data_IF_912874914255
#
_entry.id   IF_912874914255
#
_cell.length_a   1.000
_cell.length_b   1.000
_cell.length_c   1.000
_cell.angle_alpha   90.00
_cell.angle_beta   90.00
_cell.angle_gamma   90.00
#
_symmetry.space_group_name_H-M   'P 1'
#
loop_
_entity.id
_entity.type
_entity.pdbx_description
1 polymer ?
#
# COMPACT_ATOMS: atom_id res chain seq x y z
N UNK A 1 32.02 24.55 46.39
CA UNK A 1 31.47 23.93 46.27
C UNK A 1 30.40 23.73 45.61
N UNK A 2 30.07 23.24 44.54
CA UNK A 2 29.45 21.91 43.80
C UNK A 2 28.09 21.85 44.76
N UNK A 3 26.59 21.92 44.19
CA UNK A 3 26.61 21.02 42.58
C UNK A 3 25.02 21.40 42.38
N UNK A 4 24.74 21.71 40.82
CA UNK A 4 23.75 21.40 40.46
C UNK A 4 22.96 20.79 40.41
N UNK A 5 21.59 20.77 40.06
CA UNK A 5 20.60 19.44 39.41
C UNK A 5 19.39 20.45 39.17
N UNK A 6 19.52 21.56 37.81
CA UNK A 6 18.65 21.30 36.62
C UNK A 6 18.62 20.12 36.02
N UNK A 7 17.30 19.75 35.43
CA UNK A 7 16.92 19.05 33.92
C UNK A 7 16.32 17.58 34.72
N UNK A 8 14.96 17.17 34.67
CA UNK A 8 14.52 16.24 33.13
C UNK A 8 13.31 16.49 32.61
N UNK A 9 13.68 17.45 31.76
CA UNK A 9 12.56 17.34 30.21
C UNK A 9 13.37 17.24 29.07
N UNK A 10 13.69 15.79 29.02
CA UNK A 10 13.74 15.26 27.72
C UNK A 10 12.34 15.18 26.66
N UNK A 11 12.04 16.10 26.23
CA UNK A 11 11.66 16.00 24.54
C UNK A 11 11.76 14.89 23.93
N UNK A 12 11.20 13.96 23.88
CA UNK A 12 11.15 12.82 23.08
C UNK A 12 11.05 13.37 21.58
N UNK A 13 12.07 13.66 20.73
CA UNK A 13 12.18 14.18 19.88
C UNK A 13 13.05 13.40 18.97
N UNK A 14 11.94 12.19 18.11
CA UNK A 14 12.87 11.40 17.59
C UNK A 14 13.46 12.25 16.52
N UNK A 15 14.96 11.58 15.71
CA UNK A 15 16.21 12.33 15.21
C UNK A 15 15.04 12.05 13.42
N UNK A 16 14.65 13.45 12.96
CA UNK A 16 14.08 13.29 11.53
C UNK A 16 14.93 12.92 10.52
N UNK A 17 16.42 12.84 10.46
CA UNK A 17 17.15 11.66 9.78
C UNK A 17 16.45 10.03 9.45
N UNK A 18 15.85 9.88 10.42
CA UNK A 18 15.77 8.50 10.70
C UNK A 18 14.26 8.25 9.92
N UNK A 19 13.56 9.28 10.16
CA UNK A 19 11.89 9.39 9.30
C UNK A 19 12.47 9.36 8.18
N UNK A 20 13.01 10.16 7.35
CA UNK A 20 13.53 10.39 5.93
C UNK A 20 14.13 9.53 5.34
N UNK A 21 15.03 8.51 6.54
CA UNK A 21 15.60 7.43 5.82
C UNK A 21 14.70 6.37 5.66
N UNK A 22 13.54 6.56 6.61
CA UNK A 22 12.25 5.28 6.56
C UNK A 22 11.36 5.79 4.76
N UNK A 23 11.33 7.13 4.94
CA UNK A 23 10.09 7.33 3.92
C UNK A 23 11.08 7.11 2.44
N UNK A 24 12.41 7.56 2.32
CA UNK A 24 13.24 7.54 0.99
C UNK A 24 13.38 6.01 0.95
N UNK A 25 13.57 4.84 1.84
CA UNK A 25 13.49 3.52 1.21
C UNK A 25 11.98 3.15 1.44
N UNK A 26 11.04 3.94 1.51
CA UNK A 26 9.55 3.67 1.17
C UNK A 26 9.24 4.06 -0.47
N UNK A 27 9.75 5.41 -0.60
CA UNK A 27 10.18 5.55 -1.82
C UNK A 27 10.85 4.52 -2.97
N UNK A 28 12.00 3.93 -2.66
CA UNK A 28 13.12 2.95 -3.05
C UNK A 28 12.37 1.99 -3.58
N UNK A 29 11.07 1.63 -2.55
CA UNK A 29 10.46 0.33 -3.11
C UNK A 29 9.37 0.16 -5.02
N UNK A 30 9.64 -1.01 -5.62
CA UNK A 30 8.60 -0.81 -6.51
C UNK A 30 7.42 -0.43 -6.14
N UNK A 31 6.68 0.31 -7.41
CA UNK A 31 5.48 0.97 -7.18
C UNK A 31 4.24 0.03 -6.37
N UNK A 32 4.33 -1.18 -7.09
CA UNK A 32 3.55 -2.27 -6.87
C UNK A 32 3.81 -2.95 -5.48
N UNK A 33 4.90 -2.51 -4.40
CA UNK A 33 4.88 -3.07 -3.22
C UNK A 33 3.62 -1.86 -2.07
N UNK A 34 3.78 -0.77 -3.03
CA UNK A 34 3.24 0.31 -1.90
C UNK A 34 2.27 0.47 -1.41
N UNK A 35 0.85 -0.55 -1.52
CA UNK A 35 0.46 -1.15 -0.80
C UNK A 35 -0.01 -1.66 0.53
N UNK A 36 2.05 -1.99 0.56
CA UNK A 36 2.30 -2.89 1.91
C UNK A 36 2.58 -2.01 2.96
N UNK A 37 3.01 -1.18 2.54
CA UNK A 37 3.85 0.07 3.49
C UNK A 37 3.41 1.53 3.75
N UNK A 38 2.72 1.91 2.70
CA UNK A 38 2.21 3.71 3.14
C UNK A 38 1.15 3.51 3.30
N UNK A 39 0.72 4.68 4.32
CA UNK A 39 -0.59 5.04 4.63
C UNK A 39 -1.70 4.99 3.15
N UNK A 40 -3.08 4.98 3.44
CA UNK A 40 -4.14 5.41 2.45
C UNK A 40 -3.38 7.05 2.52
N UNK A 41 -3.81 7.78 3.24
CA UNK A 41 -3.82 8.87 3.41
C UNK A 41 -2.61 9.58 2.47
N UNK A 42 -1.35 8.83 2.17
CA UNK A 42 -0.17 9.44 1.36
C UNK A 42 0.04 8.94 -0.18
N UNK A 43 -0.78 8.56 -0.20
CA UNK A 43 -0.85 8.49 -1.72
C UNK A 43 -1.79 9.51 -2.65
N UNK A 44 -0.91 10.10 -3.40
CA UNK A 44 -1.61 10.97 -4.34
C UNK A 44 -1.98 10.22 -5.75
N UNK A 45 -2.68 11.52 -6.51
CA UNK A 45 -3.11 10.85 -8.36
C UNK A 45 -2.05 10.29 -8.87
N UNK A 46 -0.99 11.44 -8.37
CA UNK A 46 0.33 11.54 -8.97
C UNK A 46 1.03 9.85 -8.91
N UNK A 47 1.00 9.51 -7.70
CA UNK A 47 1.55 7.77 -7.08
C UNK A 47 0.49 6.65 -7.85
N UNK A 48 -1.06 6.80 -8.13
CA UNK A 48 -1.96 6.38 -9.34
C UNK A 48 -1.01 6.22 -10.36
N UNK A 49 -0.84 7.16 -11.06
CA UNK A 49 -0.41 7.33 -12.53
C UNK A 49 1.48 6.46 -12.52
N UNK A 50 1.98 6.15 -11.64
CA UNK A 50 2.96 6.02 -11.31
C UNK A 50 2.86 4.27 -11.03
N UNK A 51 2.20 3.98 -10.51
CA UNK A 51 1.06 2.52 -10.18
C UNK A 51 1.20 1.75 -11.17
N UNK A 52 0.35 2.70 -11.85
CA UNK A 52 -0.33 2.32 -12.94
C UNK A 52 0.84 2.04 -14.52
N UNK A 53 1.98 3.00 -14.43
CA UNK A 53 2.77 2.68 -15.61
C UNK A 53 3.61 1.42 -15.16
N UNK A 54 3.83 1.06 -13.89
CA UNK A 54 4.61 -0.07 -13.42
C UNK A 54 4.50 -1.46 -13.74
N UNK A 55 2.51 -1.19 -13.45
CA UNK A 55 1.50 -2.39 -13.70
C UNK A 55 1.32 -2.70 -15.24
N UNK A 56 1.67 -1.77 -15.89
CA UNK A 56 1.35 -2.31 -17.48
C UNK A 56 2.96 -2.88 -18.45
N UNK A 57 4.17 -2.36 -17.21
CA UNK A 57 5.11 -3.22 -17.54
C UNK A 57 5.22 -4.53 -17.23
N UNK A 58 4.33 -4.84 -16.88
CA UNK A 58 4.03 -6.29 -16.13
C UNK A 58 3.43 -7.42 -17.06
N UNK A 59 3.90 -8.55 -17.41
CA UNK A 59 3.12 -9.33 -18.44
C UNK A 59 2.68 -10.34 -17.32
N UNK A 60 1.56 -10.19 -16.52
CA UNK A 60 1.44 -10.78 -15.56
C UNK A 60 -0.16 -11.67 -16.21
N UNK A 61 -0.62 -11.57 -17.25
CA UNK A 61 -2.20 -11.96 -17.73
C UNK A 61 -2.24 -11.21 -18.79
N UNK A 62 -2.02 -12.33 -19.90
CA UNK A 62 -3.11 -12.47 -21.22
C UNK A 62 -4.48 -12.49 -21.29
N UNK A 63 -4.76 -11.74 -20.38
CA UNK A 63 -6.08 -11.64 -19.79
C UNK A 63 -6.72 -10.14 -20.77
N UNK A 64 -7.80 -10.11 -21.29
CA UNK A 64 -8.55 -8.66 -21.39
C UNK A 64 -8.59 -8.07 -20.26
N UNK A 65 -9.02 -8.67 -19.37
CA UNK A 65 -9.16 -7.83 -17.94
C UNK A 65 -8.15 -6.98 -17.49
N UNK A 66 -7.26 -7.68 -17.44
CA UNK A 66 -6.06 -6.81 -17.07
C UNK A 66 -5.68 -5.82 -17.33
N UNK A 67 -5.66 -5.46 -18.64
CA UNK A 67 -5.41 -3.78 -19.60
C UNK A 67 -6.74 -3.17 -18.65
N UNK A 68 -8.13 -3.59 -18.88
CA UNK A 68 -9.49 -2.80 -17.95
C UNK A 68 -8.93 -2.67 -16.65
N UNK A 69 -8.40 -3.37 -15.78
CA UNK A 69 -7.93 -3.14 -14.27
C UNK A 69 -7.43 -2.34 -14.09
N UNK A 70 -5.89 -2.37 -15.29
CA UNK A 70 -4.92 -1.14 -14.61
C UNK A 70 -5.37 0.15 -15.85
N UNK A 71 -6.30 -0.21 -16.42
CA UNK A 71 -7.08 1.25 -17.22
C UNK A 71 -7.84 1.74 -15.78
N UNK A 72 -8.24 1.38 -14.90
CA UNK A 72 -9.35 2.07 -13.28
C UNK A 72 -10.49 1.38 -13.89
N UNK A 73 -11.06 -0.18 -14.47
CA UNK A 73 -12.15 -0.73 -13.95
C UNK A 73 -12.17 -1.03 -13.13
N UNK A 74 -12.74 -0.69 -11.79
CA UNK A 74 -12.99 -0.97 -10.66
C UNK A 74 -13.14 -2.59 -10.50
N UNK A 75 -14.46 -2.81 -11.05
CA UNK A 75 -14.93 -4.16 -11.31
C UNK A 75 -13.80 -5.18 -11.61
N UNK A 76 -13.47 -4.89 -12.79
CA UNK A 76 -12.09 -5.59 -13.73
C UNK A 76 -10.71 -6.11 -12.62
N UNK A 77 -10.69 -4.54 -12.09
CA UNK A 77 -9.37 -4.68 -11.05
C UNK A 77 -9.80 -6.38 -9.73
N UNK A 78 -11.20 -5.60 -9.26
CA UNK A 78 -11.63 -6.50 -8.08
C UNK A 78 -11.18 -7.80 -8.62
N UNK A 79 -12.37 -8.14 -9.75
CA UNK A 79 -12.18 -9.95 -10.40
C UNK A 79 -11.06 -10.38 -10.34
N UNK A 80 -10.05 -9.67 -10.63
CA UNK A 80 -8.49 -10.41 -10.75
C UNK A 80 -7.77 -10.45 -9.96
N UNK A 81 -7.95 -9.34 -8.63
CA UNK A 81 -7.59 -9.30 -7.40
C UNK A 81 -8.23 -10.69 -6.67
N UNK A 82 -9.56 -10.55 -6.78
CA UNK A 82 -9.78 -11.96 -6.51
C UNK A 82 -9.32 -13.12 -6.72
N UNK A 83 -9.19 -13.56 -8.18
CA UNK A 83 -9.32 -14.58 -8.50
C UNK A 83 -6.98 -14.35 -8.54
N UNK A 84 -6.64 -13.37 -7.97
CA UNK A 84 -4.89 -13.58 -7.59
C UNK A 84 -4.90 -14.01 -6.48
N UNK A 85 -5.63 -13.63 -5.74
CA UNK A 85 -5.57 -13.76 -4.01
C UNK A 85 -6.04 -14.95 -3.97
N UNK A 86 -6.61 -15.95 -4.78
CA UNK A 86 -7.32 -17.33 -4.65
C UNK A 86 -6.04 -18.13 -4.91
N UNK A 87 -5.45 -17.94 -5.87
CA UNK A 87 -4.52 -18.37 -6.92
C UNK A 87 -3.34 -18.22 -6.87
N UNK A 88 -3.21 -17.06 -6.22
CA UNK A 88 -1.67 -17.48 -5.43
C UNK A 88 -1.41 -16.82 -3.95
N UNK A 89 -0.34 -17.49 -3.16
CA UNK A 89 0.00 -17.40 -1.81
C UNK A 89 0.24 -15.63 -1.95
N UNK A 90 0.21 -15.43 -0.60
CA UNK A 90 0.41 -13.53 -0.32
C UNK A 90 2.05 -13.11 -0.76
N UNK A 91 2.77 -14.11 -0.76
CA UNK A 91 4.42 -13.42 -1.33
C UNK A 91 4.46 -13.58 -2.85
N UNK A 92 3.43 -13.75 -3.81
CA UNK A 92 3.94 -13.99 -5.12
C UNK A 92 3.69 -12.35 -5.53
N UNK A 93 4.80 -12.53 -6.78
CA UNK A 93 4.26 -10.84 -7.45
C UNK A 93 3.45 -10.84 -8.35
N UNK A 94 2.04 -11.69 -8.72
CA UNK A 94 1.15 -11.58 -8.93
C UNK A 94 0.13 -10.99 -8.12
N UNK A 95 0.34 -11.10 -6.38
CA UNK A 95 -0.61 -10.76 -5.78
C UNK A 95 -0.17 -9.52 -5.42
N UNK A 96 1.00 -8.87 -5.45
CA UNK A 96 1.68 -7.44 -5.54
C UNK A 96 0.63 -6.37 -6.95
N UNK A 97 0.86 -6.83 -7.98
CA UNK A 97 0.95 -6.93 -9.12
C UNK A 97 -1.06 -6.24 -9.13
N UNK A 98 -1.68 -7.49 -8.83
CA UNK A 98 -3.25 -7.06 -8.64
C UNK A 98 -3.85 -5.99 -7.40
N UNK A 99 -3.06 -6.40 -6.25
CA UNK A 99 -3.66 -5.63 -5.34
C UNK A 99 -3.11 -4.13 -5.63
N UNK A 100 -2.37 -4.01 -6.14
CA UNK A 100 -1.88 -2.74 -6.31
C UNK A 100 -2.79 -2.16 -7.81
N UNK A 101 -3.47 -2.71 -8.54
CA UNK A 101 -4.79 -2.59 -9.68
C UNK A 101 -5.79 -1.97 -8.92
N UNK A 102 -5.94 -2.73 -7.81
CA UNK A 102 -7.01 -2.35 -6.67
C UNK A 102 -7.10 -1.23 -5.81
N UNK A 103 -6.00 -1.38 -5.64
CA UNK A 103 -5.21 0.15 -4.55
C UNK A 103 -5.84 1.34 -5.64
N UNK A 104 -5.31 1.58 -6.48
CA UNK A 104 -5.38 2.62 -7.72
C UNK A 104 -6.84 2.99 -7.84
N UNK A 105 -7.90 1.83 -7.43
CA UNK A 105 -9.12 2.22 -7.98
C UNK A 105 -9.83 2.48 -6.38
N UNK A 106 -9.39 1.78 -5.41
CA UNK A 106 -9.70 2.78 -3.87
C UNK A 106 -8.98 4.14 -3.73
N UNK A 107 -8.01 4.85 -4.13
CA UNK A 107 -7.73 5.76 -3.65
C UNK A 107 -8.32 6.89 -4.89
N UNK A 108 -8.88 6.07 -6.13
CA UNK A 108 -9.39 7.25 -6.75
C UNK A 108 -10.94 7.06 -6.00
N UNK A 109 -11.22 6.16 -4.56
CA UNK A 109 -13.18 6.38 -4.11
C UNK A 109 -13.98 5.58 -4.37
N UNK A 110 -13.30 4.40 -4.91
CA UNK A 110 -14.25 3.26 -5.12
C UNK A 110 -14.44 2.58 -3.83
N UNK A 111 -15.36 2.20 -3.14
CA UNK A 111 -15.88 1.49 -2.09
C UNK A 111 -15.23 0.25 -1.75
N UNK A 112 -15.82 -0.44 -2.97
CA UNK A 112 -15.79 -1.59 -3.11
C UNK A 112 -14.78 -2.52 -2.65
N UNK A 113 -13.26 -1.41 -3.75
CA UNK A 113 -12.16 -1.80 -4.14
C UNK A 113 -11.10 -1.78 -2.39
N UNK A 114 -11.47 -0.39 -1.47
CA UNK A 114 -11.37 -0.14 -0.41
C UNK A 114 -11.64 -1.72 0.49
N UNK A 115 -12.35 -2.20 0.48
CA UNK A 115 -12.79 -3.32 0.85
C UNK A 115 -12.10 -4.54 0.68
N UNK A 116 -11.81 -5.02 -0.34
CA UNK A 116 -10.78 -5.77 -0.94
C UNK A 116 -9.49 -5.18 -0.86
N UNK A 117 -8.80 -3.80 -0.36
CA UNK A 117 -7.36 -3.38 0.08
C UNK A 117 -7.58 -4.02 1.88
N UNK A 118 -8.22 -3.79 2.66
CA UNK A 118 -8.24 -4.23 4.03
C UNK A 118 -7.96 -6.05 4.10
N UNK A 119 -8.93 -6.53 2.71
CA UNK A 119 -8.94 -8.00 3.18
C UNK A 119 -7.29 -8.53 2.53
N UNK A 120 -7.19 -7.69 1.64
CA UNK A 120 -5.55 -8.24 1.07
C UNK A 120 -4.38 -7.84 2.60
N UNK A 121 -4.59 -6.57 2.91
CA UNK A 121 -3.43 -5.75 4.42
C UNK A 121 -4.01 -7.89 5.36
N UNK A 122 -5.04 -8.03 5.90
CA UNK A 122 -5.58 -8.58 7.21
C UNK A 122 -4.81 -9.68 6.29
N UNK A 123 -4.78 -10.87 5.55
CA UNK A 123 -4.17 -11.23 4.73
C UNK A 123 -2.65 -11.81 5.02
N UNK A 124 -2.10 -10.63 4.47
CA UNK A 124 -0.73 -10.09 4.56
C UNK A 124 -0.50 -10.11 5.89
N UNK A 125 -1.11 -9.59 7.11
CA UNK A 125 -0.71 -9.13 8.45
C UNK A 125 -0.47 -10.55 9.01
N UNK A 126 -0.96 -11.67 8.67
CA UNK A 126 0.01 -12.97 8.89
C UNK A 126 1.08 -13.09 8.86
N UNK A 127 1.78 -12.57 7.85
CA UNK A 127 3.13 -12.60 7.76
C UNK A 127 3.81 -11.60 8.13
N UNK A 128 3.49 -10.40 7.52
CA UNK A 128 4.20 -9.22 8.16
C UNK A 128 2.88 -8.27 9.02
N UNK A 129 3.49 -7.91 10.10
CA UNK A 129 2.57 -7.45 11.19
C UNK A 129 2.49 -5.71 10.70
N UNK A 130 3.42 -5.47 10.21
CA UNK A 130 3.19 -4.20 9.96
C UNK A 130 1.91 -3.44 9.07
N UNK A 131 1.20 -4.64 8.26
CA UNK A 131 0.26 -4.42 7.32
C UNK A 131 -0.85 -4.59 8.14
N UNK A 132 -0.85 -5.04 9.67
CA UNK A 132 -2.15 -4.90 10.85
C UNK A 132 -2.59 -3.55 11.03
N UNK A 133 -1.47 -2.53 11.33
CA UNK A 133 -1.44 -0.97 11.43
C UNK A 133 -2.13 -0.13 9.81
N UNK A 134 -1.51 -0.71 9.11
CA UNK A 134 -2.14 -0.13 7.73
C UNK A 134 -3.61 -0.71 7.05
N UNK A 135 -3.89 -1.79 7.97
CA UNK A 135 -5.77 -2.10 7.77
C UNK A 135 -6.47 -1.37 8.63
N UNK A 136 -5.95 -0.66 9.51
CA UNK A 136 -6.79 0.01 10.26
C UNK A 136 -6.95 1.26 9.95
N UNK A 137 -5.97 1.80 9.35
CA UNK A 137 -5.70 3.36 8.53
C UNK A 137 -6.75 3.15 7.64
N UNK A 138 -7.01 2.20 6.88
CA UNK A 138 -7.11 1.75 5.43
C UNK A 138 -8.48 2.19 5.87
N UNK A 139 -9.16 1.30 7.29
CA UNK A 139 -10.22 1.42 7.56
C UNK A 139 -11.23 2.66 7.49
N UNK A 140 -10.20 3.26 8.35
CA UNK A 140 -10.74 5.04 8.10
C UNK A 140 -10.76 5.75 7.50
N UNK A 141 -10.12 5.75 6.34
CA UNK A 141 -9.76 6.69 5.22
C UNK A 141 -10.76 7.05 4.93
N UNK A 142 -11.15 8.26 4.57
CA UNK A 142 -11.71 8.93 3.54
C UNK A 142 -11.48 9.00 2.51
N UNK A 143 -11.94 9.18 1.11
CA UNK A 143 -11.47 9.62 -0.44
C UNK A 143 -12.93 10.18 -0.68
#
# INVERSE_FOLDING_TARGET
MRTTFESVVQGNQLPNASVRALLARRMAAPPTHWWRIRSPHDFSMRDVGAIRQALLKTDLVSDCDWFRAVGGDAAAAIGIAIKGLKSHGMRNPVTDAVVSAVLCCAVEGNPAAKVVMISALWRRAKIDPVCYGLRLRWLHARF
#
